data_IF_323837521405
#
_entry.id   IF_323837521405
#
_cell.length_a   1.000
_cell.length_b   1.000
_cell.length_c   1.000
_cell.angle_alpha   90.00
_cell.angle_beta   90.00
_cell.angle_gamma   90.00
#
_symmetry.space_group_name_H-M   'P 1'
#
loop_
_entity.id
_entity.type
_entity.pdbx_description
1 polymer ?
#
# COMPACT_ATOMS: atom_id res chain seq x y z
N UNK A 1 -43.15 -2.50 52.08
CA UNK A 1 -43.82 -2.83 51.30
C UNK A 1 -42.17 -3.73 50.67
N UNK A 2 -42.23 -4.96 50.57
CA UNK A 2 -42.86 -6.35 50.71
C UNK A 2 -42.51 -6.64 49.01
N UNK A 3 -41.80 -6.81 48.35
CA UNK A 3 -41.45 -8.98 48.72
C UNK A 3 -42.83 -9.76 48.24
N UNK A 4 -42.24 -10.68 47.42
CA UNK A 4 -42.06 -11.94 46.35
C UNK A 4 -43.50 -12.52 46.88
N UNK A 5 -43.88 -13.24 45.31
CA UNK A 5 -44.30 -14.70 45.27
C UNK A 5 -44.24 -15.42 44.32
N UNK A 6 -44.17 -16.01 43.12
CA UNK A 6 -44.10 -17.68 43.25
C UNK A 6 -45.48 -18.33 42.96
N UNK A 7 -46.07 -18.96 42.39
CA UNK A 7 -45.50 -20.00 42.31
C UNK A 7 -46.91 -20.59 40.99
N UNK A 8 -46.60 -21.69 40.20
CA UNK A 8 -46.94 -22.90 39.97
C UNK A 8 -46.85 -23.84 39.36
N UNK A 9 -45.91 -25.16 39.26
CA UNK A 9 -46.90 -26.54 38.91
C UNK A 9 -47.99 -27.15 38.76
N UNK A 10 -48.38 -27.88 37.74
CA UNK A 10 -48.93 -29.19 38.27
C UNK A 10 -50.67 -29.15 38.58
N UNK A 11 -50.91 -30.29 37.25
CA UNK A 11 -51.03 -31.51 38.12
C UNK A 11 -51.70 -32.58 36.77
N UNK A 12 -50.78 -33.98 36.65
CA UNK A 12 -51.01 -34.76 36.03
C UNK A 12 -52.24 -35.59 36.16
N UNK A 13 -52.37 -36.13 35.08
CA UNK A 13 -53.90 -37.40 35.26
C UNK A 13 -53.04 -38.56 34.54
N UNK A 14 -53.66 -39.63 35.06
CA UNK A 14 -53.20 -41.04 34.19
C UNK A 14 -54.12 -41.97 33.52
N UNK A 15 -53.97 -42.77 32.64
CA UNK A 15 -54.58 -43.76 32.19
C UNK A 15 -54.79 -44.27 31.12
N UNK A 16 -54.42 -45.51 30.00
CA UNK A 16 -54.36 -47.01 30.74
C UNK A 16 -53.50 -47.52 29.56
N UNK A 17 -52.83 -48.67 29.70
CA UNK A 17 -52.30 -49.84 28.99
C UNK A 17 -52.44 -49.73 27.63
N UNK A 18 -50.99 -50.54 26.74
CA UNK A 18 -50.58 -50.76 25.99
C UNK A 18 -49.29 -51.49 25.66
N UNK A 19 -49.34 -52.80 25.90
CA UNK A 19 -47.98 -53.31 26.18
C UNK A 19 -47.19 -53.01 24.71
N UNK A 20 -45.72 -53.60 24.70
CA UNK A 20 -44.83 -54.31 24.32
C UNK A 20 -43.93 -53.38 23.23
N UNK A 21 -42.35 -52.81 23.07
CA UNK A 21 -41.52 -52.84 22.79
C UNK A 21 -40.33 -52.39 22.70
N UNK A 22 -39.43 -52.55 22.94
CA UNK A 22 -37.99 -51.93 23.14
C UNK A 22 -37.17 -51.45 22.01
N UNK A 23 -36.38 -50.37 22.02
CA UNK A 23 -36.03 -49.66 21.01
C UNK A 23 -34.47 -50.53 20.67
N UNK A 24 -34.34 -50.79 19.64
CA UNK A 24 -32.69 -51.35 19.37
C UNK A 24 -31.69 -50.89 19.67
N UNK A 25 -30.89 -51.05 20.11
CA UNK A 25 -28.98 -50.67 20.47
C UNK A 25 -28.52 -50.23 19.16
N UNK A 26 -27.90 -49.37 18.79
CA UNK A 26 -26.89 -48.93 17.51
C UNK A 26 -26.03 -50.19 17.57
N UNK A 27 -25.48 -50.39 16.42
CA UNK A 27 -24.16 -51.63 16.57
C UNK A 27 -23.05 -50.07 16.09
N UNK A 28 -21.95 -50.62 16.74
CA UNK A 28 -20.57 -50.53 16.57
C UNK A 28 -20.51 -51.45 15.03
N UNK A 29 -19.49 -50.44 14.48
CA UNK A 29 -18.19 -51.23 13.37
C UNK A 29 -17.04 -51.22 13.41
N UNK A 30 -16.01 -52.27 13.84
CA UNK A 30 -14.64 -52.56 14.13
C UNK A 30 -13.69 -51.88 13.14
N UNK A 31 -12.60 -51.40 13.56
CA UNK A 31 -11.30 -51.00 13.44
C UNK A 31 -10.73 -52.55 12.40
N UNK A 32 -9.98 -51.89 11.13
CA UNK A 32 -9.27 -52.78 10.17
C UNK A 32 -8.61 -51.88 9.20
N UNK A 33 -7.53 -52.15 9.17
CA UNK A 33 -6.64 -50.32 8.66
C UNK A 33 -6.16 -50.20 7.18
N UNK A 34 -6.26 -49.05 6.81
CA UNK A 34 -6.06 -48.56 5.58
C UNK A 34 -4.33 -48.11 5.33
N UNK A 35 -3.83 -48.34 4.36
CA UNK A 35 -2.61 -48.21 4.40
C UNK A 35 -2.37 -47.18 3.83
N UNK A 36 -1.38 -46.11 4.78
CA UNK A 36 -1.19 -44.94 4.49
C UNK A 36 0.44 -45.02 3.11
N UNK A 37 -0.78 -44.39 1.99
CA UNK A 37 0.62 -43.96 1.06
C UNK A 37 1.13 -42.68 0.84
N UNK A 38 2.53 -42.99 1.52
CA UNK A 38 3.24 -42.04 1.34
C UNK A 38 3.63 -41.01 -0.10
N UNK A 39 3.11 -40.15 0.28
CA UNK A 39 3.55 -39.39 -1.51
C UNK A 39 4.02 -38.59 -0.70
N UNK A 40 5.47 -38.78 -1.27
CA UNK A 40 6.36 -37.30 -1.28
C UNK A 40 6.20 -36.40 -1.78
N UNK A 41 5.40 -35.17 -1.47
CA UNK A 41 5.72 -33.72 -2.29
C UNK A 41 6.93 -33.54 -2.31
N UNK A 42 7.79 -33.47 -2.85
CA UNK A 42 9.01 -33.16 -3.33
C UNK A 42 8.61 -31.42 -3.24
N UNK A 43 9.40 -30.81 -2.98
CA UNK A 43 8.52 -28.97 -3.11
C UNK A 43 9.59 -28.65 -4.10
N UNK A 44 9.25 -28.73 -5.74
CA UNK A 44 9.83 -27.94 -6.71
C UNK A 44 9.12 -26.69 -6.26
N UNK A 45 10.41 -25.50 -5.70
CA UNK A 45 9.90 -24.23 -5.65
C UNK A 45 10.08 -23.29 -7.09
N UNK A 46 9.06 -23.40 -7.75
CA UNK A 46 8.53 -22.76 -8.58
C UNK A 46 8.40 -21.43 -8.23
N UNK A 47 9.12 -20.27 -8.52
CA UNK A 47 8.78 -18.62 -8.33
C UNK A 47 7.64 -18.46 -9.22
N UNK A 48 6.20 -18.18 -8.52
CA UNK A 48 4.92 -17.62 -8.62
C UNK A 48 5.42 -15.83 -9.01
N UNK A 49 5.62 -15.70 -10.18
CA UNK A 49 5.99 -14.03 -10.28
C UNK A 49 4.14 -13.44 -9.53
N UNK A 50 4.27 -12.53 -9.06
CA UNK A 50 3.12 -11.93 -8.61
C UNK A 50 2.06 -11.58 -9.95
N UNK A 51 1.20 -12.07 -10.21
CA UNK A 51 0.41 -11.92 -11.55
C UNK A 51 -0.28 -10.73 -11.38
N UNK A 52 -0.70 -10.31 -10.28
CA UNK A 52 -1.75 -9.10 -9.83
C UNK A 52 -0.46 -8.11 -10.14
N UNK A 53 0.02 -7.96 -10.63
CA UNK A 53 1.06 -6.86 -11.19
C UNK A 53 2.00 -6.99 -11.80
N UNK A 54 1.81 -8.33 -13.11
CA UNK A 54 1.98 -7.96 -14.25
C UNK A 54 1.15 -8.55 -15.12
N UNK A 55 -0.44 -8.96 -14.88
CA UNK A 55 -1.04 -9.11 -15.80
C UNK A 55 -1.67 -7.87 -16.58
N UNK A 56 -1.32 -7.55 -17.58
CA UNK A 56 -1.30 -6.36 -18.80
C UNK A 56 -1.99 -7.14 -19.75
N UNK A 57 -3.16 -6.47 -20.59
CA UNK A 57 -3.80 -6.67 -21.71
C UNK A 57 -2.82 -6.60 -22.84
N UNK A 58 -1.83 -5.76 -22.84
CA UNK A 58 -0.81 -5.71 -23.77
C UNK A 58 -1.17 -4.42 -24.30
N UNK A 59 -1.67 -3.40 -23.36
CA UNK A 59 -1.88 -2.22 -24.16
C UNK A 59 -0.50 -0.85 -24.35
N UNK A 60 -0.44 -0.15 -25.28
CA UNK A 60 0.92 0.54 -24.95
C UNK A 60 -0.23 2.11 -25.11
N UNK A 61 0.74 3.05 -24.55
CA UNK A 61 0.21 4.24 -23.72
C UNK A 61 -0.37 5.25 -25.44
N UNK A 62 0.49 4.81 -26.11
CA UNK A 62 -0.04 5.58 -27.46
C UNK A 62 -1.60 5.25 -28.09
N UNK A 63 -2.39 4.35 -27.24
CA UNK A 63 -3.59 3.39 -27.66
C UNK A 63 -4.68 4.48 -27.03
N UNK A 64 -3.98 5.29 -25.66
CA UNK A 64 -5.15 6.22 -25.14
C UNK A 64 -5.36 7.23 -25.69
N UNK A 65 -4.97 7.48 -27.23
CA UNK A 65 -5.01 8.56 -27.80
C UNK A 65 -4.94 10.37 -27.15
N UNK A 66 -3.76 9.72 -26.07
CA UNK A 66 -3.29 11.38 -25.53
C UNK A 66 -2.46 12.06 -26.50
N UNK A 67 -2.45 13.44 -25.80
CA UNK A 67 -1.97 14.66 -26.66
C UNK A 67 -0.63 13.85 -26.46
N UNK A 68 0.28 14.73 -27.73
CA UNK A 68 1.43 13.69 -27.93
C UNK A 68 2.35 14.77 -27.30
N UNK A 69 2.29 15.90 -26.66
CA UNK A 69 3.46 16.51 -25.60
C UNK A 69 3.05 16.13 -23.86
N UNK A 70 1.66 15.09 -23.84
CA UNK A 70 1.72 14.42 -22.88
C UNK A 70 2.20 13.05 -22.77
N UNK A 71 2.43 12.81 -24.13
CA UNK A 71 3.23 11.36 -24.35
C UNK A 71 4.27 11.05 -24.55
N UNK A 72 4.99 12.68 -24.44
CA UNK A 72 6.86 13.21 -24.83
C UNK A 72 7.01 12.95 -23.10
N UNK A 73 6.13 13.22 -22.39
CA UNK A 73 6.49 13.17 -20.80
C UNK A 73 6.26 12.07 -20.18
N UNK A 74 5.48 11.32 -20.64
CA UNK A 74 5.53 9.87 -20.24
C UNK A 74 6.72 9.23 -20.41
N UNK A 75 6.93 9.22 -21.36
CA UNK A 75 8.69 8.68 -21.86
C UNK A 75 9.51 8.93 -21.38
N UNK A 76 9.73 10.25 -21.27
CA UNK A 76 11.07 10.90 -20.23
C UNK A 76 10.68 10.02 -18.95
N UNK A 77 9.66 10.06 -18.68
CA UNK A 77 9.65 9.22 -17.25
C UNK A 77 10.42 8.10 -16.91
N UNK A 78 10.68 7.27 -18.26
CA UNK A 78 10.87 6.16 -18.82
C UNK A 78 9.53 4.96 -18.26
N UNK A 79 8.51 5.61 -18.63
CA UNK A 79 7.42 4.41 -18.67
C UNK A 79 7.25 4.02 -19.95
N UNK A 80 7.59 3.19 -20.48
CA UNK A 80 7.96 1.94 -21.70
C UNK A 80 6.17 1.81 -21.72
N UNK A 81 5.54 0.80 -20.98
CA UNK A 81 4.31 -0.01 -20.65
C UNK A 81 3.60 0.42 -19.35
N UNK A 82 2.00 0.70 -19.73
CA UNK A 82 1.23 1.17 -18.64
C UNK A 82 1.26 0.21 -17.92
N UNK A 83 1.15 0.16 -16.25
CA UNK A 83 0.86 -0.76 -15.28
C UNK A 83 -0.36 -1.38 -15.36
N UNK A 84 -0.63 -2.31 -14.65
CA UNK A 84 -2.36 -2.94 -15.08
C UNK A 84 -3.08 -1.95 -14.39
N UNK A 85 -2.58 -1.08 -13.91
CA UNK A 85 -3.76 0.11 -12.58
C UNK A 85 -3.93 1.22 -14.12
N UNK A 86 -2.72 1.20 -14.40
CA UNK A 86 -3.07 2.42 -15.67
C UNK A 86 -3.41 1.75 -17.16
N UNK A 87 -3.81 0.73 -17.00
CA UNK A 87 -4.09 0.02 -18.33
C UNK A 87 -5.73 0.27 -18.19
N UNK A 88 -6.31 0.17 -16.54
CA UNK A 88 -7.58 -0.11 -16.52
C UNK A 88 -8.09 1.27 -16.20
N UNK A 89 -7.63 2.19 -15.48
CA UNK A 89 -8.19 3.33 -15.41
C UNK A 89 -7.67 4.44 -15.75
N UNK A 90 -6.93 4.68 -16.88
CA UNK A 90 -6.96 5.76 -17.72
C UNK A 90 -7.84 5.78 -18.54
N UNK A 91 -8.41 4.58 -19.32
CA UNK A 91 -9.70 4.53 -20.30
C UNK A 91 -10.88 5.40 -19.82
N UNK A 92 -11.67 4.44 -18.36
CA UNK A 92 -12.36 4.60 -17.58
C UNK A 92 -12.24 6.08 -17.07
N UNK A 93 -10.53 7.28 -17.01
CA UNK A 93 -10.97 8.13 -16.11
C UNK A 93 -11.17 9.55 -17.35
N UNK A 94 -10.57 8.96 -18.56
CA UNK A 94 -10.68 9.35 -19.82
C UNK A 94 -12.40 9.52 -20.34
N UNK A 95 -13.14 8.88 -19.69
CA UNK A 95 -14.44 8.54 -20.16
C UNK A 95 -15.30 9.91 -19.30
N UNK A 96 -14.73 10.04 -18.38
CA UNK A 96 -15.41 11.15 -17.33
C UNK A 96 -16.04 10.16 -16.55
N UNK A 97 -15.80 9.46 -15.65
CA UNK A 97 -16.73 8.30 -15.04
C UNK A 97 -15.95 8.30 -13.72
N UNK A 98 -16.43 8.51 -12.53
CA UNK A 98 -15.70 8.13 -11.18
C UNK A 98 -15.15 6.84 -11.62
N UNK A 99 -13.77 6.62 -10.28
CA UNK A 99 -13.29 6.07 -10.10
C UNK A 99 -13.33 5.44 -9.05
N UNK A 100 -13.06 4.05 -8.48
CA UNK A 100 -13.00 3.54 -7.46
C UNK A 100 -12.32 2.50 -7.23
N UNK A 101 -10.45 2.65 -6.95
CA UNK A 101 -9.39 1.76 -7.34
C UNK A 101 -8.97 1.50 -5.94
N UNK A 102 -8.80 -0.29 -5.84
CA UNK A 102 -8.01 -0.76 -5.09
C UNK A 102 -6.77 -1.39 -5.54
N UNK A 103 -5.71 -0.72 -4.82
CA UNK A 103 -4.35 -0.85 -5.76
C UNK A 103 -3.50 -0.57 -4.46
N UNK A 104 -2.70 -1.40 -3.96
CA UNK A 104 -1.31 -1.59 -3.22
C UNK A 104 -0.25 -0.52 -3.77
N UNK A 105 0.49 0.36 -3.00
CA UNK A 105 1.23 1.03 -2.77
C UNK A 105 2.27 0.31 -3.95
N UNK A 106 3.06 1.24 -4.84
CA UNK A 106 4.33 1.77 -5.64
C UNK A 106 3.80 0.70 -7.20
N UNK A 107 2.15 0.70 -7.48
CA UNK A 107 1.52 -0.01 -8.58
C UNK A 107 1.81 1.14 -9.64
N UNK A 108 2.53 2.22 -9.76
CA UNK A 108 2.32 3.22 -10.82
C UNK A 108 0.53 4.08 -10.46
N UNK A 109 0.02 3.81 -9.19
CA UNK A 109 -1.36 5.07 -8.97
C UNK A 109 -1.14 6.44 -9.81
N UNK A 110 -0.30 7.02 -9.21
CA UNK A 110 -0.30 8.69 -9.45
C UNK A 110 -0.19 8.73 -10.98
N UNK A 111 0.54 7.51 -11.85
CA UNK A 111 0.43 7.75 -13.55
C UNK A 111 -1.51 7.28 -13.81
N UNK A 112 -1.57 6.51 -13.11
CA UNK A 112 -3.16 6.40 -13.48
C UNK A 112 -3.96 7.13 -13.22
N UNK A 113 -3.78 8.04 -11.96
CA UNK A 113 -5.23 9.36 -11.65
C UNK A 113 -4.24 10.54 -12.82
N UNK A 114 -2.45 10.93 -12.57
CA UNK A 114 -2.16 12.15 -13.27
C UNK A 114 -2.33 12.15 -14.43
N UNK A 115 -2.25 11.23 -15.34
CA UNK A 115 -2.43 10.70 -17.07
C UNK A 115 -3.69 11.61 -17.48
N UNK A 116 -4.56 11.10 -17.05
CA UNK A 116 -5.89 11.57 -17.33
C UNK A 116 -6.54 12.62 -16.58
N UNK A 117 -5.91 13.25 -15.85
CA UNK A 117 -6.28 14.34 -15.75
C UNK A 117 -5.37 15.80 -16.03
N UNK A 118 -3.74 15.47 -16.29
CA UNK A 118 -3.20 16.18 -17.08
C UNK A 118 -4.09 16.45 -18.67
N UNK A 119 -4.70 15.16 -19.11
CA UNK A 119 -5.53 15.05 -20.68
C UNK A 119 -6.39 16.61 -20.54
N UNK A 120 -7.27 16.25 -19.16
CA UNK A 120 -8.44 17.09 -19.68
C UNK A 120 -7.99 18.35 -19.06
N UNK A 121 -6.52 18.87 -18.33
CA UNK A 121 -6.31 20.03 -18.01
C UNK A 121 -6.29 20.98 -19.76
N UNK A 122 -7.40 22.35 -19.78
CA UNK A 122 -7.38 23.46 -20.41
C UNK A 122 -6.80 24.73 -20.67
N UNK A 123 -5.46 24.91 -20.99
CA UNK A 123 -4.57 25.62 -20.57
C UNK A 123 -5.06 27.22 -21.10
N UNK A 124 -6.36 27.03 -21.91
CA UNK A 124 -7.06 28.12 -22.21
C UNK A 124 -7.33 29.27 -20.76
N UNK A 125 -7.42 28.36 -19.82
CA UNK A 125 -8.21 29.04 -18.32
C UNK A 125 -7.67 29.11 -16.82
N UNK A 126 -7.15 30.41 -17.10
CA UNK A 126 -6.95 30.39 -16.10
C UNK A 126 -7.11 30.64 -14.32
N UNK A 127 -7.83 29.07 -14.12
CA UNK A 127 -8.40 28.94 -12.74
C UNK A 127 -7.92 27.22 -12.67
N UNK A 128 -8.30 27.02 -11.29
CA UNK A 128 -7.95 25.61 -10.70
C UNK A 128 -8.99 24.65 -11.73
N UNK A 129 -8.42 23.61 -12.29
CA UNK A 129 -9.25 22.53 -12.75
C UNK A 129 -9.00 21.17 -12.25
N UNK A 130 -8.31 20.80 -11.17
CA UNK A 130 -7.91 19.50 -10.93
C UNK A 130 -7.57 19.73 -9.18
N UNK A 131 -7.82 18.58 -8.88
CA UNK A 131 -7.54 18.56 -6.79
C UNK A 131 -6.88 17.58 -6.60
N UNK A 132 -5.72 17.06 -6.20
CA UNK A 132 -5.05 16.11 -5.66
C UNK A 132 -4.92 16.11 -4.09
N UNK A 133 -5.79 15.36 -3.60
CA UNK A 133 -5.93 15.25 -1.93
C UNK A 133 -5.17 13.79 -1.55
N UNK A 134 -3.92 14.25 -0.77
CA UNK A 134 -3.35 13.35 -0.25
C UNK A 134 -2.98 13.48 1.07
N UNK A 135 -2.78 12.65 2.42
CA UNK A 135 -2.57 12.59 3.57
C UNK A 135 -1.69 13.32 4.33
N UNK A 136 -0.33 13.22 3.30
CA UNK A 136 0.82 13.81 3.97
C UNK A 136 1.56 14.68 2.98
N UNK A 137 2.28 15.40 3.63
CA UNK A 137 3.34 16.72 3.37
C UNK A 137 3.95 15.93 1.95
N UNK A 138 4.76 14.58 2.45
CA UNK A 138 5.79 13.73 1.47
C UNK A 138 4.96 13.68 0.35
N UNK A 139 3.72 12.94 0.12
CA UNK A 139 3.50 12.21 -1.06
C UNK A 139 2.65 13.35 -1.88
N UNK A 140 2.64 14.94 -1.10
CA UNK A 140 2.39 15.82 -2.23
C UNK A 140 3.66 16.18 -2.96
N UNK A 141 4.44 16.53 -2.02
CA UNK A 141 5.56 16.71 -2.88
C UNK A 141 5.74 15.76 -3.99
N UNK A 142 6.02 14.30 -3.85
CA UNK A 142 6.41 13.74 -4.72
C UNK A 142 5.23 13.58 -5.75
N UNK A 143 3.60 13.62 -5.49
CA UNK A 143 2.88 13.62 -6.69
C UNK A 143 3.11 14.86 -7.35
N UNK A 144 3.82 15.92 -6.68
CA UNK A 144 3.64 17.08 -7.62
C UNK A 144 4.72 17.08 -8.54
N UNK A 145 6.10 16.87 -7.81
CA UNK A 145 7.29 16.22 -8.75
C UNK A 145 6.74 15.38 -10.05
N UNK A 146 6.04 14.26 -9.86
CA UNK A 146 5.52 13.27 -10.74
C UNK A 146 4.57 14.09 -11.88
N UNK A 147 3.85 15.03 -11.66
CA UNK A 147 3.08 15.24 -12.04
C UNK A 147 3.74 16.98 -13.13
N UNK A 148 4.60 17.67 -12.48
CA UNK A 148 5.25 18.80 -13.27
C UNK A 148 6.42 17.82 -13.98
N UNK A 149 7.04 16.33 -13.79
CA UNK A 149 7.68 16.01 -14.84
C UNK A 149 6.77 15.74 -16.07
N UNK A 150 5.89 14.90 -15.85
CA UNK A 150 4.88 14.26 -16.85
C UNK A 150 4.34 15.15 -17.56
N UNK A 151 4.12 16.78 -17.32
CA UNK A 151 3.27 17.93 -17.93
C UNK A 151 4.59 18.75 -18.78
N UNK A 152 5.86 18.67 -18.52
CA UNK A 152 6.89 19.21 -18.96
C UNK A 152 6.25 20.02 -20.63
N UNK A 153 5.87 19.00 -21.05
CA UNK A 153 5.89 19.38 -22.23
C UNK A 153 4.43 19.81 -23.12
N UNK A 154 3.42 20.13 -22.16
CA UNK A 154 2.35 20.83 -22.12
C UNK A 154 2.32 22.12 -22.05
N UNK A 155 3.46 22.95 -22.22
CA UNK A 155 3.90 24.08 -22.32
C UNK A 155 2.82 25.02 -21.64
N UNK A 156 2.58 24.89 -20.47
CA UNK A 156 1.90 25.94 -19.68
C UNK A 156 1.08 25.23 -18.33
N UNK A 157 1.23 23.81 -18.28
CA UNK A 157 0.19 23.51 -16.86
C UNK A 157 0.91 24.11 -15.94
N UNK A 158 0.32 24.77 -14.68
CA UNK A 158 0.72 25.19 -13.54
C UNK A 158 0.34 24.20 -12.50
N UNK A 159 1.31 23.61 -11.70
CA UNK A 159 1.09 22.70 -10.99
C UNK A 159 1.82 23.53 -9.37
N UNK A 160 0.61 23.29 -8.49
CA UNK A 160 1.03 23.47 -6.98
C UNK A 160 0.93 22.52 -6.29
N UNK A 161 1.57 22.45 -5.20
CA UNK A 161 1.81 21.43 -3.78
C UNK A 161 1.35 22.60 -2.90
N UNK A 162 0.19 22.19 -1.95
CA UNK A 162 -0.04 23.26 -0.43
C UNK A 162 -0.26 22.22 0.38
N UNK A 163 0.29 22.48 1.25
CA UNK A 163 0.03 21.01 2.69
C UNK A 163 0.05 22.06 3.91
N UNK A 164 0.13 21.23 4.94
CA UNK A 164 0.51 21.71 6.32
C UNK A 164 1.83 21.87 6.63
N UNK A 165 2.92 22.63 6.93
CA UNK A 165 3.94 22.92 7.12
C UNK A 165 5.01 24.03 5.89
N UNK A 166 3.94 23.89 4.62
CA UNK A 166 4.66 25.58 3.82
C UNK A 166 4.08 26.42 4.29
N UNK A 167 4.74 27.26 4.22
CA UNK A 167 4.26 28.62 4.63
C UNK A 167 3.38 29.40 3.92
N UNK A 168 2.19 29.83 5.00
CA UNK A 168 0.77 29.99 4.17
C UNK A 168 0.40 31.27 3.50
N UNK A 169 1.60 32.33 3.73
CA UNK A 169 1.82 33.77 3.35
C UNK A 169 2.01 33.18 1.92
N UNK A 170 3.31 32.57 1.51
CA UNK A 170 3.90 32.34 0.54
C UNK A 170 2.98 31.32 -0.66
N UNK A 171 1.99 30.23 -0.14
CA UNK A 171 0.77 29.75 -0.43
C UNK A 171 -0.50 29.94 -1.01
N UNK A 172 -0.24 31.57 -0.57
CA UNK A 172 -1.47 32.18 -0.76
C UNK A 172 -0.89 33.52 -1.78
N UNK A 173 0.39 34.05 -1.97
CA UNK A 173 1.18 34.89 -3.05
C UNK A 173 1.44 33.80 -4.22
N UNK A 174 1.50 32.91 -4.58
CA UNK A 174 1.76 31.70 -4.96
C UNK A 174 0.49 31.45 -6.07
N UNK A 175 -0.82 31.72 -4.75
CA UNK A 175 -2.32 31.46 -6.13
C UNK A 175 -2.64 32.81 -6.52
N UNK A 176 -1.83 33.99 -6.53
CA UNK A 176 -2.22 34.62 -7.45
C UNK A 176 -1.85 34.84 -8.11
N UNK A 177 -1.13 33.79 -8.67
CA UNK A 177 -0.54 33.16 -9.93
C UNK A 177 -2.22 32.00 -11.08
N UNK A 178 -1.50 32.25 -11.65
CA UNK A 178 -2.78 31.09 -12.50
C UNK A 178 -1.90 29.99 -11.49
N UNK A 179 -2.91 28.69 -11.47
CA UNK A 179 -2.60 27.41 -10.98
C UNK A 179 -3.69 26.55 -11.59
N UNK A 180 -3.18 25.20 -12.30
CA UNK A 180 -4.18 24.31 -13.06
C UNK A 180 -4.30 23.26 -12.37
N UNK A 181 -3.57 22.84 -11.36
CA UNK A 181 -3.69 21.88 -10.74
C UNK A 181 -2.93 22.21 -8.82
N UNK A 182 -3.75 21.85 -8.38
CA UNK A 182 -3.28 21.58 -6.59
C UNK A 182 -3.14 20.36 -6.41
N UNK A 183 -2.24 20.14 -5.35
CA UNK A 183 -2.39 18.72 -4.95
C UNK A 183 -1.53 19.15 -3.02
N UNK A 184 -2.63 18.56 -2.84
CA UNK A 184 -2.90 19.06 -0.83
C UNK A 184 -3.51 18.42 -0.07
N UNK A 185 -2.78 18.46 1.06
CA UNK A 185 -3.33 18.24 2.60
C UNK A 185 -5.04 18.80 2.57
N UNK A 186 -5.73 17.64 2.93
CA UNK A 186 -7.07 18.14 3.31
C UNK A 186 -6.88 19.44 4.32
N UNK A 187 -6.73 19.65 5.71
CA UNK A 187 -6.95 20.97 6.52
C UNK A 187 -6.00 22.13 5.94
N UNK A 188 -5.08 21.79 4.89
CA UNK A 188 -4.50 23.24 4.01
C UNK A 188 -5.15 23.66 3.04
N UNK A 189 -5.71 22.83 2.58
CA UNK A 189 -6.62 23.37 1.21
C UNK A 189 -7.94 23.74 1.38
N UNK A 190 -8.48 23.32 2.58
CA UNK A 190 -9.98 23.84 3.31
C UNK A 190 -9.14 25.13 3.89
N UNK A 191 -8.66 25.07 4.27
CA UNK A 191 -8.11 26.91 5.16
C UNK A 191 -8.30 27.66 3.79
N UNK A 192 -7.49 27.45 2.65
CA UNK A 192 -7.12 28.32 1.72
C UNK A 192 -8.56 28.68 0.61
N UNK A 193 -9.43 27.72 0.90
CA UNK A 193 -11.04 27.66 0.25
C UNK A 193 -11.91 28.64 0.97
N UNK A 194 -11.91 27.88 2.18
CA UNK A 194 -12.29 29.22 3.38
C UNK A 194 -11.95 30.46 3.37
N UNK A 195 -10.95 31.00 2.97
CA UNK A 195 -10.33 32.06 3.05
C UNK A 195 -10.46 32.96 1.37
N UNK A 196 -11.60 31.92 0.70
CA UNK A 196 -11.64 32.49 -0.37
C UNK A 196 -9.93 32.94 -1.57
N UNK A 197 -9.17 32.21 -0.77
CA UNK A 197 -7.71 32.44 -1.80
C UNK A 197 -7.87 31.39 -3.07
N UNK A 198 -8.16 29.84 -2.65
CA UNK A 198 -7.82 28.79 -3.74
C UNK A 198 -9.57 29.07 -4.11
N UNK A 199 -9.81 29.09 -5.52
CA UNK A 199 -11.15 29.59 -5.61
C UNK A 199 -11.27 27.95 -6.47
N UNK A 200 -12.37 27.27 -6.10
CA UNK A 200 -12.97 25.37 -6.47
C UNK A 200 -13.83 25.22 -7.41
N UNK A 201 -14.34 26.81 -7.36
CA UNK A 201 -15.79 26.49 -7.89
C UNK A 201 -16.12 25.64 -9.49
N UNK A 202 -14.97 26.10 -10.21
CA UNK A 202 -14.62 25.38 -11.43
C UNK A 202 -13.95 24.26 -11.83
N UNK A 203 -13.56 23.36 -9.96
CA UNK A 203 -12.46 21.90 -10.41
C UNK A 203 -13.85 21.04 -11.13
N UNK A 204 -13.20 20.67 -12.13
CA UNK A 204 -13.70 19.37 -12.52
C UNK A 204 -13.63 17.74 -11.93
N UNK A 205 -11.75 17.92 -11.59
CA UNK A 205 -11.28 16.52 -10.79
C UNK A 205 -11.26 16.72 -9.86
N UNK A 206 -11.36 15.34 -9.34
CA UNK A 206 -10.68 15.60 -7.77
C UNK A 206 -10.18 14.44 -7.65
N UNK A 207 -9.34 13.76 -6.98
CA UNK A 207 -8.54 12.86 -6.75
C UNK A 207 -8.63 12.69 -5.36
N UNK A 208 -8.06 11.33 -4.92
CA UNK A 208 -8.41 11.25 -3.23
C UNK A 208 -7.02 9.99 -3.43
N UNK A 209 -5.90 9.81 -3.22
CA UNK A 209 -4.81 8.95 -3.06
C UNK A 209 -4.40 8.50 -1.72
N UNK A 210 -4.47 7.37 -1.04
CA UNK A 210 -4.80 7.22 0.22
C UNK A 210 -5.56 7.43 0.69
N UNK A 211 -7.26 7.15 0.20
CA UNK A 211 -8.41 7.54 0.83
C UNK A 211 -9.00 6.86 2.18
N UNK A 212 -8.62 5.62 2.38
CA UNK A 212 -8.81 4.65 3.69
C UNK A 212 -7.96 5.91 4.78
N UNK A 213 -6.73 6.83 4.46
CA UNK A 213 -6.61 7.86 5.43
C UNK A 213 -7.02 9.12 5.47
N UNK A 214 -7.61 9.16 4.22
CA UNK A 214 -8.30 10.79 3.57
C UNK A 214 -9.82 10.67 4.39
N UNK A 215 -10.06 9.60 4.44
CA UNK A 215 -11.88 9.10 5.03
C UNK A 215 -11.59 8.43 6.29
N UNK A 216 -10.65 8.90 7.21
CA UNK A 216 -10.41 8.26 9.08
C UNK A 216 -11.38 9.63 9.64
N UNK A 217 -11.14 8.41 10.83
CA UNK A 217 -12.58 9.69 11.55
C UNK A 217 -11.73 11.40 11.94
N UNK A 218 -10.48 11.39 11.56
CA UNK A 218 -10.13 12.89 11.63
C UNK A 218 -9.98 13.43 10.63
N UNK A 219 -10.27 13.37 9.61
CA UNK A 219 -10.25 13.83 7.84
C UNK A 219 -11.48 13.76 7.49
N UNK A 220 -12.11 12.46 7.64
CA UNK A 220 -13.93 12.26 6.82
C UNK A 220 -14.37 14.10 6.52
N UNK A 221 -14.78 14.38 8.12
CA UNK A 221 -15.49 15.80 8.12
C UNK A 221 -14.56 17.04 7.38
N UNK A 222 -13.58 16.94 7.06
CA UNK A 222 -12.86 17.47 6.22
C UNK A 222 -12.60 17.33 5.10
N UNK A 223 -13.02 16.52 4.33
CA UNK A 223 -13.03 16.13 2.64
C UNK A 223 -14.89 16.49 2.84
N UNK A 224 -15.89 15.93 3.42
CA UNK A 224 -17.01 16.44 3.10
C UNK A 224 -17.31 18.27 2.63
N UNK A 225 -16.40 18.76 4.08
CA UNK A 225 -16.15 20.58 4.16
C UNK A 225 -15.90 21.01 2.26
N UNK A 226 -14.72 20.27 1.65
CA UNK A 226 -14.10 19.86 0.98
C UNK A 226 -15.22 20.07 -0.31
N UNK A 227 -15.62 18.81 -0.62
CA UNK A 227 -16.58 18.47 -1.45
C UNK A 227 -17.79 19.23 -1.94
N UNK A 228 -18.04 19.90 -0.59
CA UNK A 228 -19.29 21.00 -0.31
C UNK A 228 -18.65 22.16 -1.42
N UNK A 229 -17.92 22.43 -1.67
CA UNK A 229 -16.90 23.90 -1.86
C UNK A 229 -16.77 23.77 -3.61
N UNK A 230 -16.81 22.10 -4.03
CA UNK A 230 -16.72 21.80 -5.47
C UNK A 230 -17.89 21.91 -6.25
N UNK A 231 -17.78 21.86 -7.99
CA UNK A 231 -18.80 21.98 -8.34
C UNK A 231 -19.81 20.33 -8.45
N UNK A 232 -20.97 20.70 -8.68
CA UNK A 232 -21.38 19.24 -8.57
C UNK A 232 -21.46 17.95 -9.63
N UNK A 233 -21.06 18.74 -11.39
CA UNK A 233 -20.80 17.75 -11.84
C UNK A 233 -19.22 17.33 -12.05
N UNK A 234 -18.72 17.56 -11.07
CA UNK A 234 -17.19 17.13 -10.85
C UNK A 234 -17.08 15.44 -11.35
N UNK A 235 -15.98 15.02 -11.37
CA UNK A 235 -15.74 14.00 -11.40
C UNK A 235 -14.56 13.42 -10.07
N UNK A 236 -14.77 12.23 -9.61
CA UNK A 236 -13.98 12.17 -8.56
C UNK A 236 -13.41 10.37 -9.03
N UNK A 237 -12.19 10.57 -8.90
CA UNK A 237 -11.34 9.44 -8.70
C UNK A 237 -10.55 8.74 -7.13
N UNK A 238 -11.20 7.73 -7.31
CA UNK A 238 -10.86 7.52 -5.36
C UNK A 238 -9.78 6.50 -5.25
N UNK A 239 -8.63 6.11 -4.76
CA UNK A 239 -8.02 5.23 -4.66
C UNK A 239 -7.24 4.93 -3.59
N UNK A 240 -7.01 3.46 -2.83
CA UNK A 240 -6.98 3.06 -1.67
C UNK A 240 -6.67 2.13 -1.76
N UNK A 241 -5.93 1.66 -0.68
CA UNK A 241 -4.74 0.25 -0.46
C UNK A 241 -5.90 -0.83 0.48
N UNK A 242 -6.78 -0.24 1.41
CA UNK A 242 -7.80 -1.23 1.92
C UNK A 242 -9.18 -0.18 1.63
N UNK A 243 -10.28 -1.29 2.22
CA UNK A 243 -11.72 -0.50 2.22
C UNK A 243 -12.21 -0.41 3.36
N UNK A 244 -11.90 0.27 4.91
CA UNK A 244 -12.59 -0.08 5.67
C UNK A 244 -14.01 0.76 5.51
N UNK A 245 -14.71 0.38 6.80
CA UNK A 245 -16.21 0.90 6.82
C UNK A 245 -16.71 2.44 6.14
N UNK A 246 -15.48 3.38 6.83
CA UNK A 246 -15.27 5.06 6.47
C UNK A 246 -15.44 4.82 4.95
N UNK A 247 -14.69 4.23 4.15
CA UNK A 247 -14.59 4.34 2.63
C UNK A 247 -15.67 3.90 2.48
N UNK A 248 -16.10 2.66 2.62
CA UNK A 248 -17.46 2.37 2.41
C UNK A 248 -18.63 2.60 2.60
N UNK A 249 -18.83 3.75 3.62
CA UNK A 249 -19.64 4.47 3.86
C UNK A 249 -19.71 5.70 2.71
N UNK A 250 -18.55 6.33 2.30
CA UNK A 250 -18.46 7.31 1.51
C UNK A 250 -18.42 6.61 -0.12
N UNK A 251 -18.62 5.49 -0.22
CA UNK A 251 -18.76 4.71 -1.38
C UNK A 251 -20.22 4.99 -1.65
N UNK A 252 -20.85 4.57 -0.43
CA UNK A 252 -22.28 4.36 -1.00
C UNK A 252 -23.14 6.00 -0.66
N UNK A 253 -22.43 7.02 -0.53
CA UNK A 253 -22.31 8.20 0.51
C UNK A 253 -22.98 9.04 -1.55
N UNK A 254 -23.88 9.77 -1.66
CA UNK A 254 -24.19 10.56 -2.64
C UNK A 254 -23.13 11.36 -3.53
N UNK A 255 -21.87 11.43 -2.98
CA UNK A 255 -20.31 11.88 -3.63
C UNK A 255 -20.19 11.21 -4.71
N UNK A 256 -19.93 9.79 -5.06
CA UNK A 256 -19.47 9.16 -6.39
C UNK A 256 -21.13 8.93 -6.91
N UNK A 257 -20.63 9.31 -8.33
CA UNK A 257 -21.89 8.64 -9.60
C UNK A 257 -21.64 7.36 -10.35
N UNK A 258 -22.34 6.54 -9.72
CA UNK A 258 -21.63 4.96 -10.22
C UNK A 258 -20.63 4.59 -10.42
N UNK A 259 -19.95 4.49 -9.65
CA UNK A 259 -18.31 4.37 -9.90
C UNK A 259 -17.77 3.50 -10.75
N UNK A 260 -16.98 2.97 -11.73
CA UNK A 260 -16.21 1.89 -11.90
C UNK A 260 -15.43 1.67 -10.77
N UNK A 261 -15.30 0.15 -10.63
CA UNK A 261 -14.74 -0.28 -9.59
C UNK A 261 -13.36 -1.27 -10.05
N UNK A 262 -12.70 -0.75 -9.56
CA UNK A 262 -11.20 -1.18 -9.95
C UNK A 262 -10.78 -2.08 -8.79
N UNK A 263 -10.77 -3.45 -8.92
CA UNK A 263 -10.42 -4.04 -7.86
C UNK A 263 -9.24 -4.68 -8.59
N UNK A 264 -7.88 -4.59 -8.39
CA UNK A 264 -6.68 -5.58 -8.61
C UNK A 264 -5.97 -6.22 -7.73
N UNK A 265 -6.61 -5.77 -6.60
CA UNK A 265 -6.46 -7.41 -5.29
C UNK A 265 -7.35 -7.98 -5.38
N UNK A 266 -7.46 -9.30 -5.94
CA UNK A 266 -7.97 -10.87 -5.44
C UNK A 266 -7.96 -11.09 -4.11
N UNK A 267 -7.40 -10.32 -3.69
CA UNK A 267 -6.75 -11.08 -2.34
C UNK A 267 -5.49 -9.51 -1.74
N UNK A 268 -5.51 -9.48 -0.23
CA UNK A 268 -4.44 -8.84 0.12
C UNK A 268 -2.80 -8.74 0.40
N UNK A 269 -2.86 -9.39 -0.98
CA UNK A 269 -1.72 -9.96 -1.30
C UNK A 269 -0.11 -9.12 -0.72
N UNK A 270 0.96 -9.56 -0.08
CA UNK A 270 2.19 -9.04 -0.06
C UNK A 270 3.19 -9.63 -1.18
N UNK A 271 2.73 -10.43 -2.11
CA UNK A 271 2.81 -11.24 -3.03
C UNK A 271 4.46 -10.21 -3.66
N UNK A 272 5.52 -11.43 -3.47
CA UNK A 272 6.98 -10.68 -3.80
C UNK A 272 7.57 -9.97 -2.07
N UNK A 273 6.90 -9.97 -0.97
CA UNK A 273 7.55 -9.47 0.84
C UNK A 273 7.93 -10.72 0.73
N UNK A 274 9.05 -11.54 1.03
CA UNK A 274 8.94 -12.72 1.95
C UNK A 274 9.15 -12.10 3.67
N UNK A 275 8.46 -12.85 4.88
CA UNK A 275 8.13 -12.56 5.63
C UNK A 275 8.47 -13.29 6.99
N UNK A 276 9.60 -12.99 7.54
CA UNK A 276 9.95 -13.43 8.79
C UNK A 276 9.54 -12.87 10.27
N UNK A 277 9.32 -13.27 11.36
CA UNK A 277 9.49 -13.22 12.68
C UNK A 277 10.45 -13.40 13.74
N UNK A 278 10.79 -12.81 14.41
CA UNK A 278 11.97 -13.44 14.96
C UNK A 278 11.28 -13.04 16.55
N UNK A 279 11.14 -14.08 17.54
CA UNK A 279 10.74 -14.09 19.13
C UNK A 279 12.10 -13.82 19.68
N UNK A 280 11.94 -12.45 20.38
CA UNK A 280 13.07 -11.75 20.85
C UNK A 280 12.65 -10.54 22.41
N UNK A 281 13.30 -10.79 23.12
CA UNK A 281 12.93 -10.02 24.22
C UNK A 281 12.98 -8.26 23.71
N UNK A 282 12.76 -7.35 24.66
CA UNK A 282 13.15 -5.88 24.25
C UNK A 282 14.62 -5.75 24.37
N UNK A 283 15.27 -6.24 25.25
CA UNK A 283 16.73 -6.04 25.47
C UNK A 283 17.28 -6.36 24.19
N UNK A 284 17.18 -7.45 23.43
CA UNK A 284 17.72 -8.61 22.54
C UNK A 284 17.08 -7.82 21.29
N UNK A 285 16.49 -6.69 21.07
CA UNK A 285 16.44 -6.66 19.63
C UNK A 285 17.14 -5.56 18.95
N UNK A 286 18.50 -5.02 19.79
CA UNK A 286 19.68 -4.20 19.43
C UNK A 286 20.17 -5.47 19.19
N UNK A 287 20.07 -6.30 20.33
CA UNK A 287 21.48 -7.48 19.22
C UNK A 287 21.14 -7.94 18.06
N UNK A 288 19.78 -8.65 18.06
CA UNK A 288 18.97 -9.50 16.91
C UNK A 288 19.28 -8.56 15.60
N UNK A 289 18.76 -7.50 15.83
CA UNK A 289 19.27 -6.34 14.56
C UNK A 289 20.67 -6.07 13.79
N UNK A 290 21.77 -6.10 14.69
CA UNK A 290 23.05 -6.39 14.54
C UNK A 290 23.19 -7.72 13.87
N UNK A 291 22.86 -8.75 14.58
CA UNK A 291 22.79 -9.72 13.72
C UNK A 291 22.34 -10.02 11.96
N UNK A 292 21.14 -8.95 12.09
CA UNK A 292 20.54 -9.60 10.75
C UNK A 292 21.61 -8.67 10.07
N UNK A 293 22.02 -7.36 10.34
CA UNK A 293 22.48 -6.82 9.74
C UNK A 293 23.98 -6.87 8.80
N UNK A 294 24.28 -8.00 10.05
CA UNK A 294 25.62 -8.57 9.42
C UNK A 294 25.46 -10.06 8.64
N UNK A 295 24.14 -10.63 8.27
CA UNK A 295 24.10 -11.72 7.82
C UNK A 295 22.98 -11.06 6.40
N UNK A 296 22.45 -10.01 6.53
CA UNK A 296 21.34 -9.91 5.34
C UNK A 296 22.66 -9.22 4.19
N UNK A 297 22.24 -9.40 2.48
CA UNK A 297 22.82 -8.24 2.14
C UNK A 297 21.96 -7.30 1.53
N UNK A 298 22.06 -6.10 2.35
CA UNK A 298 21.07 -4.65 2.42
C UNK A 298 21.41 -3.55 1.31
N UNK A 299 20.77 -3.66 0.50
CA UNK A 299 21.30 -2.12 -0.36
C UNK A 299 21.10 -1.16 0.37
N UNK A 300 19.05 -0.49 0.39
CA UNK A 300 18.96 -0.07 1.35
C UNK A 300 17.76 -0.67 2.38
N UNK A 301 17.70 -0.12 3.98
CA UNK A 301 16.65 -0.30 4.60
C UNK A 301 16.11 0.32 5.04
N UNK A 302 14.45 0.16 5.43
CA UNK A 302 13.70 1.38 6.45
C UNK A 302 13.66 0.30 7.89
N UNK A 303 14.09 0.83 9.23
CA UNK A 303 13.48 0.27 9.79
C UNK A 303 12.14 1.57 11.21
N UNK A 304 10.99 0.65 11.08
CA UNK A 304 10.05 1.27 12.21
C UNK A 304 10.27 1.02 13.32
N UNK A 305 9.98 1.81 14.43
CA UNK A 305 9.67 1.72 15.66
C UNK A 305 8.23 2.57 15.73
N UNK A 306 7.49 2.61 16.60
CA UNK A 306 6.34 2.88 16.95
C UNK A 306 6.22 4.46 18.10
N UNK A 307 7.03 4.60 18.18
CA UNK A 307 7.17 6.10 18.56
C UNK A 307 8.18 7.18 18.35
N UNK A 308 8.15 8.34 18.42
CA UNK A 308 9.38 9.29 17.61
C UNK A 308 10.56 9.25 19.22
N UNK A 309 10.57 9.10 20.14
CA UNK A 309 11.20 9.32 21.08
C UNK A 309 12.21 7.51 20.63
N UNK A 310 11.73 6.62 20.56
CA UNK A 310 12.61 4.94 20.06
C UNK A 310 13.29 5.17 19.08
N UNK A 311 12.22 6.24 17.91
CA UNK A 311 13.03 6.73 16.94
C UNK A 311 14.41 7.32 16.99
N UNK A 312 14.53 8.13 17.86
CA UNK A 312 15.95 8.76 18.07
C UNK A 312 17.15 7.96 18.70
N UNK A 313 16.67 7.46 19.83
CA UNK A 313 17.33 6.27 20.02
C UNK A 313 17.89 5.09 20.14
N UNK A 314 17.24 4.68 19.10
CA UNK A 314 17.47 3.56 17.98
C UNK A 314 18.56 4.25 17.06
N UNK A 315 18.72 4.97 16.26
CA UNK A 315 19.23 5.71 15.55
C UNK A 315 20.47 5.83 15.72
N UNK A 316 20.33 6.90 17.49
CA UNK A 316 21.61 7.00 18.43
C UNK A 316 22.69 6.29 18.22
N UNK A 317 21.73 4.88 18.71
CA UNK A 317 22.40 3.21 19.50
C UNK A 317 22.91 3.12 18.29
N UNK A 318 22.56 2.69 16.82
CA UNK A 318 23.09 1.86 15.95
C UNK A 318 24.19 2.84 15.42
N UNK A 319 23.93 4.20 15.52
CA UNK A 319 24.94 5.05 14.89
C UNK A 319 26.34 4.50 15.49
N UNK A 320 25.99 4.32 16.57
CA UNK A 320 27.37 4.56 17.93
C UNK A 320 28.26 2.86 17.53
N UNK A 321 27.52 2.00 16.84
CA UNK A 321 27.67 0.76 16.46
C UNK A 321 27.98 0.79 14.81
N UNK A 322 28.45 1.88 14.67
CA UNK A 322 29.37 2.01 13.18
C UNK A 322 28.31 2.28 12.01
N UNK A 323 26.79 2.09 12.22
CA UNK A 323 25.79 1.78 10.98
C UNK A 323 25.63 3.08 10.65
N UNK A 324 25.81 3.23 8.90
CA UNK A 324 25.48 4.31 9.00
C UNK A 324 23.47 4.59 8.31
N UNK A 325 23.24 5.38 8.96
CA UNK A 325 21.71 5.98 8.98
C UNK A 325 21.73 6.78 9.39
N UNK A 326 20.10 7.42 8.98
CA UNK A 326 18.91 8.87 9.34
C UNK A 326 17.98 8.07 9.99
N UNK A 327 17.19 9.38 10.33
CA UNK A 327 16.32 9.16 11.06
C UNK A 327 15.27 9.88 10.55
N UNK A 328 13.81 9.81 11.07
CA UNK A 328 12.80 10.72 10.57
C UNK A 328 11.69 10.38 11.88
N UNK A 329 11.15 11.10 12.02
CA UNK A 329 9.80 11.47 12.78
C UNK A 329 8.65 12.61 13.70
N UNK A 330 7.73 12.39 13.54
CA UNK A 330 6.80 13.70 13.50
C UNK A 330 7.36 14.74 14.12
N UNK A 331 7.96 14.91 15.06
CA UNK A 331 8.09 15.95 15.49
C UNK A 331 9.69 16.47 15.67
N UNK A 332 9.93 16.26 14.15
CA UNK A 332 10.96 17.33 13.48
C UNK A 332 10.37 17.94 12.39
N UNK A 333 10.89 19.40 12.15
CA UNK A 333 10.73 20.42 11.33
C UNK A 333 10.60 19.64 10.18
N UNK A 334 9.54 20.01 9.03
CA UNK A 334 9.83 19.70 7.94
C UNK A 334 10.69 19.86 6.86
N UNK A 335 11.46 20.69 7.13
CA UNK A 335 12.57 21.08 6.23
C UNK A 335 13.63 20.11 6.39
N UNK A 336 13.85 19.57 7.64
CA UNK A 336 15.23 18.63 8.09
C UNK A 336 14.33 17.73 7.50
N UNK A 337 12.54 16.95 7.91
CA UNK A 337 12.62 15.44 7.29
C UNK A 337 12.51 15.86 5.94
N UNK A 338 12.42 16.41 5.25
CA UNK A 338 12.83 16.71 3.75
C UNK A 338 14.03 16.26 2.95
N UNK A 339 15.38 17.15 3.85
CA UNK A 339 16.40 17.09 3.70
C UNK A 339 17.05 15.56 3.70
N UNK A 340 16.78 14.98 5.16
CA UNK A 340 16.72 13.62 5.17
C UNK A 340 16.43 12.34 4.58
N UNK A 341 14.78 13.05 3.63
CA UNK A 341 14.23 11.95 2.84
C UNK A 341 14.96 11.89 1.20
N UNK A 342 15.52 13.36 0.90
CA UNK A 342 16.03 13.42 0.37
C UNK A 342 17.77 13.11 -0.62
N UNK A 343 18.30 13.00 1.02
CA UNK A 343 19.19 12.44 1.19
C UNK A 343 19.32 10.56 1.14
N UNK A 344 18.23 10.66 1.69
CA UNK A 344 17.82 8.93 1.86
C UNK A 344 17.56 8.48 0.56
N UNK A 345 17.06 8.92 -0.09
CA UNK A 345 16.49 8.27 -1.52
C UNK A 345 18.18 8.36 -2.45
N UNK A 346 18.40 9.12 -2.45
CA UNK A 346 19.93 9.55 -3.52
C UNK A 346 21.01 8.56 -2.29
N UNK A 347 20.72 7.41 -1.83
CA UNK A 347 22.10 6.76 -1.08
C UNK A 347 22.71 7.38 -0.40
N UNK A 348 22.85 8.19 0.16
CA UNK A 348 23.82 9.33 1.10
C UNK A 348 23.70 8.35 2.24
N UNK A 349 22.91 7.25 2.54
CA UNK A 349 22.90 6.33 4.04
C UNK A 349 21.90 5.45 2.91
N UNK A 350 22.44 4.28 4.14
CA UNK A 350 21.75 2.61 4.04
C UNK A 350 20.68 2.53 4.70
N UNK A 351 20.78 3.20 5.77
CA UNK A 351 19.39 2.90 6.67
C UNK A 351 18.67 3.77 7.36
N UNK A 352 17.48 3.61 7.46
CA UNK A 352 16.30 5.17 7.51
C UNK A 352 15.41 4.46 8.79
N UNK A 353 15.48 5.51 9.80
CA UNK A 353 14.70 4.85 10.77
C UNK A 353 13.46 5.53 11.27
N UNK A 354 12.25 5.25 11.21
CA UNK A 354 11.06 6.18 11.31
C UNK A 354 10.31 5.29 11.84
N UNK A 355 9.20 6.45 12.55
CA UNK A 355 7.59 6.56 12.26
C UNK A 355 6.71 6.09 11.20
N UNK A 356 5.67 5.55 11.46
CA UNK A 356 4.27 5.07 10.44
C UNK A 356 4.17 6.16 9.35
N UNK A 357 4.30 7.72 9.77
CA UNK A 357 3.75 8.86 9.40
C UNK A 357 4.81 9.16 8.26
N UNK A 358 6.06 8.55 7.94
CA UNK A 358 6.89 8.78 6.86
C UNK A 358 7.19 8.34 6.01
N UNK A 359 6.91 7.39 5.69
CA UNK A 359 6.95 6.11 4.80
C UNK A 359 5.85 6.09 3.94
N UNK A 360 4.76 6.85 3.91
CA UNK A 360 2.82 6.48 3.25
C UNK A 360 3.44 7.10 2.11
N UNK A 361 3.12 6.29 0.80
CA UNK A 361 3.06 7.00 -0.48
C UNK A 361 4.42 6.75 -1.13
N UNK A 362 5.41 6.55 -0.44
CA UNK A 362 7.02 7.01 -0.68
C UNK A 362 7.31 5.74 -1.32
N UNK A 363 7.95 6.30 -2.58
CA UNK A 363 8.61 5.43 -3.50
C UNK A 363 10.12 5.16 -3.27
N UNK A 364 11.19 4.11 -2.73
CA UNK A 364 12.75 3.98 -2.77
C UNK A 364 12.90 3.18 -3.57
N UNK A 365 13.44 2.46 -4.81
CA UNK A 365 13.55 1.03 -4.88
C UNK A 365 14.45 0.55 -4.32
N UNK A 366 15.75 1.56 -4.32
CA UNK A 366 16.90 0.63 -3.45
C UNK A 366 16.72 0.09 -1.86
N UNK A 367 15.37 -0.08 -1.52
CA UNK A 367 15.22 -0.56 -0.54
C UNK A 367 14.56 -1.70 -0.43
N UNK A 368 15.17 -3.01 -0.38
CA UNK A 368 14.94 -4.54 -0.53
C UNK A 368 14.89 -4.96 0.97
N UNK A 369 15.08 -4.14 2.40
CA UNK A 369 14.61 -5.22 3.26
C UNK A 369 13.79 -3.85 4.32
N UNK A 370 12.80 -4.44 4.91
CA UNK A 370 12.15 -4.09 5.56
C UNK A 370 12.04 -3.98 7.19
N UNK A 371 12.30 -3.81 8.23
CA UNK A 371 12.40 -4.20 9.21
C UNK A 371 11.75 -3.39 10.65
N UNK A 372 10.32 -4.18 11.05
CA UNK A 372 9.63 -3.37 11.90
C UNK A 372 10.36 -3.95 13.03
N UNK A 373 10.92 -3.05 13.95
CA UNK A 373 11.81 -3.33 15.10
C UNK A 373 10.69 -3.34 16.17
N UNK A 374 9.93 -2.30 15.96
CA UNK A 374 8.45 -2.37 17.11
C UNK A 374 7.18 -3.19 16.13
N UNK A 375 6.61 -3.93 16.49
CA UNK A 375 5.57 -4.70 15.92
C UNK A 375 4.35 -3.46 15.93
N UNK A 376 3.84 -3.69 14.08
CA UNK A 376 2.62 -2.83 14.51
C UNK A 376 1.68 -3.17 15.52
N UNK A 377 0.58 -2.15 15.65
CA UNK A 377 -0.60 -3.07 16.24
C UNK A 377 -1.86 -3.14 15.36
N UNK A 378 -1.92 -2.96 14.18
CA UNK A 378 -3.08 -3.47 13.37
C UNK A 378 -2.59 -3.50 11.75
N UNK A 379 -3.46 -4.37 11.13
CA UNK A 379 -3.06 -5.42 9.51
C UNK A 379 -2.57 -4.05 9.17
N UNK A 380 -3.83 -2.95 8.73
CA UNK A 380 -3.22 -1.57 7.79
C UNK A 380 -1.93 -1.15 8.03
N UNK A 381 -1.53 -0.63 9.24
CA UNK A 381 -0.05 -0.17 9.76
C UNK A 381 1.37 -1.39 8.88
N UNK A 382 0.87 -2.26 9.27
CA UNK A 382 1.61 -3.26 8.45
C UNK A 382 1.76 -3.55 7.12
N UNK A 383 0.82 -3.57 6.26
CA UNK A 383 0.72 -3.63 5.20
C UNK A 383 1.44 -2.13 5.07
N UNK A 384 1.30 -1.16 5.03
CA UNK A 384 1.56 0.36 4.47
C UNK A 384 3.54 0.10 5.06
N UNK A 385 3.91 -0.53 5.91
CA UNK A 385 5.43 -0.32 6.26
C UNK A 385 5.86 -1.68 5.41
N UNK A 386 5.62 -2.67 5.11
CA UNK A 386 6.37 -3.32 4.40
C UNK A 386 5.95 -3.53 2.90
N UNK A 387 4.96 -2.94 2.35
CA UNK A 387 4.36 -2.48 0.78
C UNK A 387 5.73 -1.28 0.26
N UNK A 388 6.83 -1.18 1.31
CA UNK A 388 7.63 -0.53 0.59
C UNK A 388 8.80 -1.00 0.01
N UNK A 389 9.00 -2.14 0.51
CA UNK A 389 9.75 -3.64 -0.23
C UNK A 389 8.68 -4.10 -1.58
N UNK A 390 9.33 -4.77 -2.20
CA UNK A 390 7.91 -5.95 -3.49
C UNK A 390 7.60 -4.89 -4.33
N UNK A 391 8.24 -3.86 -5.10
CA UNK A 391 7.52 -3.26 -6.32
C UNK A 391 7.67 -4.13 -7.62
N UNK A 392 6.92 -3.59 -8.17
CA UNK A 392 6.66 -4.27 -9.74
C UNK A 392 8.45 -4.91 -9.94
N UNK A 393 8.51 -6.20 -10.56
CA UNK A 393 9.83 -6.80 -10.59
C UNK A 393 10.80 -7.37 -9.61
N UNK A 394 10.26 -6.39 -8.75
CA UNK A 394 11.35 -6.67 -7.56
C UNK A 394 10.93 -6.96 -5.90
N UNK A 395 11.57 -8.52 -5.73
CA UNK A 395 11.60 -9.15 -4.61
C UNK A 395 11.97 -8.16 -3.31
N UNK A 396 11.46 -8.31 -2.09
CA UNK A 396 11.79 -7.66 -0.85
C UNK A 396 11.60 -9.08 0.05
N UNK A 397 12.10 -8.53 1.50
CA UNK A 397 12.47 -8.75 2.78
C UNK A 397 11.71 -7.53 3.86
N UNK A 398 10.82 -8.55 4.49
CA UNK A 398 10.11 -8.12 6.00
C UNK A 398 10.61 -8.90 6.84
N UNK A 399 11.17 -8.46 7.76
CA UNK A 399 11.47 -9.08 9.42
C UNK A 399 10.85 -8.75 10.67
N UNK A 400 10.20 -8.88 11.58
CA UNK A 400 8.92 -8.94 12.30
C UNK A 400 10.04 -9.13 13.76
N UNK A 401 9.87 -7.97 14.89
CA UNK A 401 10.54 -8.37 16.27
C UNK A 401 9.72 -8.59 16.66
N UNK A 402 9.38 -9.55 16.89
CA UNK A 402 8.19 -10.03 18.09
C UNK A 402 8.53 -10.14 19.50
N UNK A 403 7.83 -9.21 20.12
CA UNK A 403 8.24 -9.67 22.08
C UNK A 403 6.82 -10.48 22.22
N UNK A 404 6.83 -10.95 23.94
CA UNK A 404 5.46 -12.02 23.82
C UNK A 404 4.29 -10.60 24.15
N UNK A 405 4.34 -9.68 24.20
CA UNK A 405 2.80 -8.78 23.88
C UNK A 405 2.58 -8.71 22.35
N UNK A 406 3.40 -9.04 21.50
CA UNK A 406 3.08 -8.80 20.29
C UNK A 406 2.21 -10.11 19.47
N UNK A 407 2.20 -11.07 20.48
CA UNK A 407 1.85 -12.49 20.10
C UNK A 407 0.52 -12.43 18.95
N UNK A 408 -0.19 -11.91 20.00
CA UNK A 408 -1.88 -11.94 19.43
C UNK A 408 -1.73 -10.94 18.19
N UNK A 409 -1.36 -9.40 18.12
CA UNK A 409 -1.69 -8.61 17.28
C UNK A 409 -0.64 -9.15 16.20
N UNK A 410 0.55 -10.36 16.22
CA UNK A 410 1.12 -10.74 15.17
C UNK A 410 -0.19 -11.76 14.43
N UNK A 411 -0.83 -13.16 15.11
CA UNK A 411 -1.94 -13.38 14.54
C UNK A 411 -2.83 -12.78 13.97
N UNK A 412 -3.24 -12.08 14.87
CA UNK A 412 -4.26 -11.27 14.46
C UNK A 412 -4.38 -10.36 12.60
N UNK A 413 -3.18 -9.88 12.50
CA UNK A 413 -2.91 -9.54 11.32
C UNK A 413 -2.55 -9.96 10.56
N UNK A 414 -1.84 -12.05 10.43
CA UNK A 414 -1.77 -12.92 9.47
C UNK A 414 -3.12 -13.14 9.34
N UNK A 415 -4.23 -13.48 9.76
CA UNK A 415 -5.20 -13.67 9.51
C UNK A 415 -5.94 -12.10 8.83
N UNK A 416 -6.36 -11.48 9.04
CA UNK A 416 -6.49 -10.07 8.56
C UNK A 416 -6.36 -10.02 7.00
N UNK A 417 -4.86 -10.37 6.91
CA UNK A 417 -3.95 -9.84 5.53
C UNK A 417 -3.97 -11.06 4.82
N UNK A 418 -4.73 -12.15 5.50
CA UNK A 418 -4.30 -13.58 4.68
C UNK A 418 -3.14 -13.59 4.10
N UNK A 419 -1.74 -13.44 5.18
CA UNK A 419 -0.81 -13.98 4.92
C UNK A 419 -0.07 -14.72 5.83
N UNK A 420 1.08 -15.57 5.44
CA UNK A 420 2.17 -16.48 6.34
C UNK A 420 3.63 -15.60 6.49
N UNK A 421 3.67 -14.95 7.92
CA UNK A 421 4.66 -14.40 8.59
C UNK A 421 5.49 -16.00 8.96
N UNK A 422 6.40 -15.94 8.77
CA UNK A 422 7.12 -17.57 9.27
C UNK A 422 8.09 -17.13 10.12
N UNK A 423 8.62 -18.44 11.06
CA UNK A 423 9.86 -18.11 11.85
C UNK A 423 10.97 -17.84 11.05
N UNK A 424 11.99 -16.95 11.23
CA UNK A 424 13.22 -16.61 10.83
C UNK A 424 14.12 -17.88 10.86
N UNK A 425 14.34 -18.69 9.61
CA UNK A 425 15.13 -19.43 9.22
C UNK A 425 16.73 -19.03 9.84
N UNK A 426 17.52 -19.98 9.89
CA UNK A 426 18.90 -19.83 10.14
C UNK A 426 19.71 -19.43 9.46
N UNK A 427 19.13 -19.22 8.26
CA UNK A 427 19.86 -18.37 6.93
C UNK A 427 18.42 -17.97 6.00
N UNK A 428 18.74 -17.05 5.47
CA UNK A 428 17.33 -16.56 4.44
C UNK A 428 18.35 -16.94 3.17
N UNK A 429 17.48 -17.41 2.19
CA UNK A 429 17.96 -16.98 0.53
C UNK A 429 18.23 -15.81 0.05
N UNK A 430 19.29 -15.46 -0.69
CA UNK A 430 19.14 -14.20 -1.25
C UNK A 430 18.69 -13.73 -2.24
N UNK A 431 17.85 -15.13 -3.26
CA UNK A 431 17.16 -15.27 -4.50
C UNK A 431 15.59 -14.05 -4.04
N UNK A 432 15.72 -14.57 -2.64
CA UNK A 432 13.97 -13.75 -1.98
C UNK A 432 14.12 -12.08 -2.23
N UNK A 433 15.72 -11.67 -1.89
CA UNK A 433 15.23 -9.94 -2.13
C UNK A 433 16.61 -9.49 -2.63
N UNK A 434 17.60 -9.95 -3.43
CA UNK A 434 18.73 -9.36 -4.03
C UNK A 434 18.31 -9.72 -5.30
N UNK A 435 18.26 -8.45 -6.26
CA UNK A 435 17.52 -8.59 -7.47
C UNK A 435 18.73 -9.00 -8.69
N UNK A 436 20.13 -9.02 -8.22
CA UNK A 436 21.07 -9.34 -8.54
C UNK A 436 21.07 -11.02 -8.91
N UNK A 437 20.42 -12.18 -8.31
CA UNK A 437 20.10 -12.78 -8.07
C UNK A 437 19.25 -13.62 -8.78
N UNK A 438 17.91 -12.72 -9.34
CA UNK A 438 16.89 -13.23 -9.79
C UNK A 438 17.54 -13.45 -11.44
N UNK A 439 18.20 -12.42 -11.75
CA UNK A 439 18.50 -12.59 -13.02
C UNK A 439 19.63 -14.47 -13.57
N UNK A 440 20.36 -14.68 -12.30
CA UNK A 440 20.95 -16.34 -12.92
C UNK A 440 20.29 -17.36 -12.82
N UNK A 441 19.09 -17.40 -12.10
CA UNK A 441 18.21 -18.05 -12.18
C UNK A 441 17.40 -18.05 -13.92
N UNK A 442 17.52 -17.23 -14.59
CA UNK A 442 16.79 -17.40 -16.09
C UNK A 442 17.71 -17.74 -16.93
N UNK A 443 18.65 -17.68 -17.00
CA UNK A 443 20.36 -18.30 -17.36
C UNK A 443 20.31 -19.72 -17.52
N UNK A 444 20.14 -20.36 -16.15
CA UNK A 444 20.18 -21.37 -15.49
C UNK A 444 18.84 -22.51 -16.51
N UNK A 445 18.08 -21.85 -15.57
CA UNK A 445 16.46 -22.52 -16.46
C UNK A 445 16.61 -22.83 -17.72
N UNK A 446 17.36 -21.64 -18.73
CA UNK A 446 16.99 -22.07 -20.01
C UNK A 446 17.93 -22.65 -20.56
N UNK A 447 19.03 -23.05 -19.79
CA UNK A 447 20.37 -24.32 -20.10
C UNK A 447 19.37 -25.21 -19.53
N UNK A 448 18.78 -25.56 -18.44
CA UNK A 448 18.17 -26.53 -17.99
C UNK A 448 17.06 -27.06 -19.66
N UNK A 449 16.06 -26.31 -19.95
CA UNK A 449 15.54 -26.14 -21.05
C UNK A 449 16.09 -26.81 -22.00
N UNK A 450 17.06 -26.21 -23.06
CA UNK A 450 17.89 -26.48 -23.68
C UNK A 450 18.84 -28.12 -23.79
N UNK A 451 19.19 -28.14 -22.50
CA UNK A 451 19.65 -29.99 -22.66
C UNK A 451 18.20 -30.61 -22.15
N UNK A 452 16.99 -30.34 -21.83
CA UNK A 452 15.62 -31.69 -21.75
C UNK A 452 15.52 -31.31 -23.53
N UNK A 453 15.61 -30.60 -24.27
CA UNK A 453 15.01 -30.54 -26.16
C UNK A 453 16.04 -30.90 -26.18
N UNK A 454 17.27 -30.78 -26.15
CA UNK A 454 18.40 -31.73 -27.25
C UNK A 454 19.17 -33.36 -27.48
N UNK A 455 17.87 -33.81 -27.09
CA UNK A 455 18.29 -35.04 -26.87
C UNK A 455 17.02 -36.00 -27.74
N UNK A 456 16.53 -35.40 -28.55
CA UNK A 456 15.91 -35.96 -30.11
C UNK A 456 16.31 -35.34 -31.13
N UNK A 457 17.96 -35.58 -31.67
CA UNK A 457 17.64 -35.71 -33.23
C UNK A 457 18.54 -36.94 -33.30
N UNK A 458 18.36 -37.88 -34.29
CA UNK A 458 18.20 -38.58 -34.31
C UNK A 458 19.44 -39.07 -35.69
N UNK A 459 20.64 -39.81 -35.32
CA UNK A 459 21.26 -40.15 -36.50
C UNK A 459 20.95 -41.13 -37.77
N UNK A 460 21.42 -41.22 -39.02
CA UNK A 460 20.44 -41.44 -40.56
C UNK A 460 20.92 -42.81 -40.30
#
# INVERSE_FOLDING_TARGET
>A
MAAARTENLGPVVMGLNGQLRGPPKPASPQSGPLVLGSLSDEATGASQKAGDVTSTKGNEFEDYCLKRELLMGIFEMGWEKPSPIQEESIPIALSGRDILARAKNGTGKSGAYLIPMLERIDLKKDYIQAIVMVPTRELALQVSQISIQISKHLGGVKVMATTGGTNLRDDIMRLDETVHVVIATPGRILDLIKKGVAKVDRVQMMVMDEADKLLSQDFVVLIEDIISFLAKGRQILLYSATFPISVQKFMVSSHLQKPYEINLMEELTLKGITQYYAYVTERQKVHCLNTLFSRLQINQSIIFCNSTQRVELLAKKITQLGYSCFYIHAKMMQEYRNRVFHDFRNGLCRNLVCTDLFTRGIDIQAVNVVINFDFPKNAETYLHRIGRSGRFGHLGLAINLITSEDRFNLKSIEDQLVTDIKPIPGSIDKNLYVAEFHTANLDCEVEEELKETGCQQEEP
#
